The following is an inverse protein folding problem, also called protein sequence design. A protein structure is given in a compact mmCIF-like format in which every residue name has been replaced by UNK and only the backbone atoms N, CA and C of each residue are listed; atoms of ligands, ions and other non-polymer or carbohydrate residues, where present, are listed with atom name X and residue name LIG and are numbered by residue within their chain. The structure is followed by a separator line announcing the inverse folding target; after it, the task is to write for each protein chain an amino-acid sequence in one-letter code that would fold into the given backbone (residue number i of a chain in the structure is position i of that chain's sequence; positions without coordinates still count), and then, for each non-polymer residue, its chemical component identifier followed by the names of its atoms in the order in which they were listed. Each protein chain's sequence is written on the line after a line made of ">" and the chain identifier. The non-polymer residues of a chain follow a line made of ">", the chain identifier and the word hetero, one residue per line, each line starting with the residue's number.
data_IF_647306200767
#
_entry.id   IF_647306200767
#
_cell.length_a   1.000
_cell.length_b   1.000
_cell.length_c   1.000
_cell.angle_alpha   90.00
_cell.angle_beta   90.00
_cell.angle_gamma   90.00
#
_symmetry.space_group_name_H-M   'P 1'
#
loop_
_entity.id
_entity.type
_entity.pdbx_description
1 polymer ?
#
# COMPACT_ATOMS: atom_id res chain seq x y z
N UNK A 1 9.57 -20.45 27.73
CA UNK A 1 8.63 -19.13 27.29
C UNK A 1 8.62 -19.48 25.48
N UNK A 2 8.13 -20.61 24.92
CA UNK A 2 7.58 -20.28 23.14
C UNK A 2 7.02 -18.72 22.91
N UNK A 3 8.14 -17.81 22.48
CA UNK A 3 7.91 -16.69 21.89
C UNK A 3 6.90 -17.21 20.25
N UNK A 4 5.55 -17.34 20.07
CA UNK A 4 5.18 -17.55 18.86
C UNK A 4 5.82 -15.97 18.31
N UNK A 5 6.30 -16.05 17.33
CA UNK A 5 6.69 -15.31 16.70
C UNK A 5 5.61 -15.19 15.75
N UNK A 6 4.58 -14.56 16.31
CA UNK A 6 3.66 -13.89 15.24
C UNK A 6 4.47 -13.19 14.00
N UNK A 7 4.46 -14.15 12.60
CA UNK A 7 5.25 -13.55 11.54
C UNK A 7 4.18 -12.08 11.15
N UNK A 8 5.12 -11.47 11.71
CA UNK A 8 4.29 -9.90 11.31
C UNK A 8 4.77 -9.60 9.92
N UNK A 9 3.50 -9.92 9.14
CA UNK A 9 3.35 -9.80 7.62
C UNK A 9 3.47 -8.75 7.48
N UNK A 10 4.37 -7.29 7.39
CA UNK A 10 4.38 -6.42 7.09
C UNK A 10 5.56 -6.28 5.36
N UNK A 11 4.76 -5.40 4.94
CA UNK A 11 5.90 -4.72 3.59
C UNK A 11 6.36 -3.84 3.64
N UNK A 12 7.41 -3.14 3.69
CA UNK A 12 8.01 -1.93 3.21
C UNK A 12 7.51 -1.43 2.30
N UNK A 13 6.54 -0.13 2.15
CA UNK A 13 6.25 0.38 1.04
C UNK A 13 6.14 1.79 0.81
N UNK A 14 7.05 2.24 -0.42
CA UNK A 14 6.80 4.06 -0.47
C UNK A 14 5.37 3.92 -0.77
N UNK A 15 4.23 4.79 0.16
CA UNK A 15 3.02 5.81 -0.25
C UNK A 15 3.25 6.93 -0.46
N UNK A 16 2.24 7.20 -1.50
CA UNK A 16 2.33 8.62 -1.87
C UNK A 16 1.32 9.04 -1.61
N UNK A 17 0.77 10.42 -0.80
CA UNK A 17 -0.12 10.84 -0.41
C UNK A 17 -0.29 11.73 -1.12
N UNK A 18 -1.57 12.79 -1.57
CA UNK A 18 -1.77 13.16 -2.13
C UNK A 18 -0.96 13.72 -3.77
N UNK A 19 -0.50 12.20 -4.01
CA UNK A 19 0.69 12.75 -5.59
C UNK A 19 2.00 13.83 -4.69
N UNK A 20 2.14 13.95 -3.85
CA UNK A 20 3.19 14.20 -2.46
C UNK A 20 4.64 13.65 -2.84
N UNK A 21 5.05 14.09 -1.92
CA UNK A 21 6.40 13.26 -1.33
C UNK A 21 6.18 12.12 -0.98
N UNK A 22 6.92 10.74 -1.48
CA UNK A 22 6.99 9.32 -1.32
C UNK A 22 7.21 9.23 0.55
N UNK A 23 6.32 8.51 1.05
CA UNK A 23 7.22 7.77 2.38
C UNK A 23 7.07 6.79 2.46
N UNK A 24 8.77 6.09 3.47
CA UNK A 24 8.50 4.45 3.30
C UNK A 24 7.71 4.31 4.68
N UNK A 25 6.57 3.36 4.66
CA UNK A 25 6.13 2.68 5.70
C UNK A 25 5.85 1.53 5.36
N UNK A 26 5.53 0.90 7.24
CA UNK A 26 5.25 -0.49 7.17
C UNK A 26 4.19 -0.75 6.91
N UNK A 27 3.71 -1.49 6.31
CA UNK A 27 1.81 -1.66 5.22
C UNK A 27 1.92 -3.28 6.00
N UNK A 28 0.22 -3.52 6.80
CA UNK A 28 0.42 -4.64 7.20
C UNK A 28 -0.29 -5.50 5.35
N UNK A 29 0.10 -6.74 5.48
CA UNK A 29 -0.17 -7.30 3.63
C UNK A 29 -1.30 -7.98 3.64
N UNK A 30 -1.89 -8.88 5.21
CA UNK A 30 -2.67 -9.44 5.00
C UNK A 30 -3.69 -8.82 5.99
N UNK A 31 -4.75 -7.52 4.88
CA UNK A 31 -5.45 -6.97 5.24
C UNK A 31 -6.88 -6.87 3.97
N UNK A 32 -7.98 -6.62 4.19
CA UNK A 32 -8.86 -6.10 3.23
C UNK A 32 -8.58 -4.82 2.58
N UNK A 33 -9.17 -4.27 1.79
CA UNK A 33 -9.30 -3.18 1.37
C UNK A 33 -9.85 -1.66 2.33
N UNK A 34 -10.75 -2.08 3.01
CA UNK A 34 -10.93 -1.54 4.67
C UNK A 34 -9.74 -1.29 5.58
N UNK A 35 -9.54 -2.18 5.82
CA UNK A 35 -8.04 -2.47 6.74
C UNK A 35 -7.28 -1.22 6.30
N UNK A 36 -6.71 -1.64 5.13
CA UNK A 36 -5.76 -0.93 4.23
C UNK A 36 -6.21 0.78 4.18
N UNK A 37 -6.95 1.14 3.58
CA UNK A 37 -7.61 2.95 4.07
C UNK A 37 -7.35 3.06 5.10
N UNK A 38 -8.32 2.49 6.24
CA UNK A 38 -7.72 2.70 7.36
C UNK A 38 -6.49 2.55 8.25
N UNK A 39 -5.59 2.00 8.18
CA UNK A 39 -4.24 1.86 8.28
C UNK A 39 -3.08 3.14 7.78
N UNK A 40 -3.94 3.21 6.32
CA UNK A 40 -3.14 4.53 5.52
C UNK A 40 -3.69 5.86 6.20
N UNK A 41 -5.27 5.77 6.67
CA UNK A 41 -5.72 7.33 6.98
C UNK A 41 -4.92 7.49 8.76
N UNK A 42 -4.66 6.25 9.32
CA UNK A 42 -4.11 6.52 11.14
C UNK A 42 -2.37 7.34 10.63
N UNK A 43 -1.83 6.31 9.46
CA UNK A 43 -0.52 6.75 9.08
C UNK A 43 -0.75 8.43 8.74
N UNK A 44 -1.00 8.32 7.94
CA UNK A 44 -1.48 9.60 7.27
C UNK A 44 -1.32 10.81 8.34
N UNK A 45 -2.65 10.87 9.46
CA UNK A 45 -2.80 11.28 10.50
C UNK A 45 -1.28 11.83 11.56
N UNK A 46 -0.23 10.80 11.42
CA UNK A 46 0.86 10.86 11.93
C UNK A 46 2.18 11.69 11.36
N UNK A 47 1.70 11.66 9.96
CA UNK A 47 2.80 12.14 9.22
C UNK A 47 3.06 13.40 8.66
N UNK A 48 1.58 14.26 8.54
CA UNK A 48 0.61 14.90 7.95
C UNK A 48 -0.42 15.59 8.77
N UNK A 49 0.29 16.10 9.98
CA UNK A 49 -0.64 16.47 11.05
C UNK A 49 -1.78 17.80 10.89
N UNK A 50 -1.60 18.46 9.36
CA UNK A 50 -1.97 19.27 8.88
C UNK A 50 -3.24 19.52 7.74
N UNK A 51 -2.75 17.93 7.44
CA UNK A 51 -3.65 17.73 6.09
C UNK A 51 -3.75 16.02 6.34
N UNK A 52 -4.27 15.49 7.42
CA UNK A 52 -5.12 14.37 7.86
C UNK A 52 -6.52 14.00 7.77
N UNK A 53 -6.79 14.21 6.29
CA UNK A 53 -8.23 14.21 5.21
C UNK A 53 -8.27 12.44 5.24
N UNK A 54 -9.13 11.73 5.21
CA UNK A 54 -9.47 10.53 5.27
C UNK A 54 -9.45 10.07 3.52
N UNK A 55 -8.57 9.02 3.54
CA UNK A 55 -8.14 8.48 2.35
C UNK A 55 -9.64 7.36 1.61
N UNK A 56 -10.21 8.62 0.62
CA UNK A 56 -11.12 8.09 -0.22
C UNK A 56 -10.58 7.03 -0.96
N UNK A 57 -9.50 6.75 -1.67
CA UNK A 57 -9.20 5.20 -2.57
C UNK A 57 -7.72 5.52 -2.46
N UNK A 58 -7.16 4.13 -3.04
CA UNK A 58 -5.83 3.96 -2.87
C UNK A 58 -5.42 3.13 -4.54
N UNK A 59 -4.56 3.95 -4.63
CA UNK A 59 -4.01 2.95 -6.09
C UNK A 59 -2.58 2.60 -5.76
N UNK A 60 -2.56 1.59 -6.54
CA UNK A 60 -1.13 0.53 -6.33
C UNK A 60 -0.84 1.25 -7.85
N UNK A 61 0.59 1.58 -7.36
CA UNK A 61 1.23 1.76 -8.51
C UNK A 61 2.29 0.86 -9.02
N UNK A 62 2.16 0.38 -10.35
CA UNK A 62 2.88 -1.12 -10.75
C UNK A 62 4.10 -0.68 -11.59
N UNK A 63 5.19 -1.71 -12.14
CA UNK A 63 5.53 -1.38 -13.14
C UNK A 63 5.52 -2.19 -14.29
N UNK A 64 4.98 -1.18 -15.32
CA UNK A 64 4.81 -2.23 -16.46
C UNK A 64 5.82 -2.26 -17.58
N UNK A 65 5.96 -3.31 -18.44
CA UNK A 65 6.79 -3.27 -19.38
C UNK A 65 5.61 -3.03 -20.98
N UNK A 66 6.13 -2.48 -22.03
CA UNK A 66 5.11 -2.06 -22.96
C UNK A 66 6.01 -3.28 -24.19
N UNK A 67 5.31 -3.20 -25.07
CA UNK A 67 5.75 -3.85 -26.59
C UNK A 67 7.00 -3.61 -27.04
N UNK A 68 7.55 -2.56 -26.90
CA UNK A 68 8.73 -1.42 -26.90
C UNK A 68 10.17 -1.74 -25.57
N UNK A 69 9.29 -3.08 -24.99
CA UNK A 69 10.55 -3.17 -23.98
C UNK A 69 10.62 -1.90 -22.69
N UNK A 70 9.87 -0.59 -23.06
CA UNK A 70 9.88 0.21 -22.52
C UNK A 70 9.78 0.05 -20.61
N UNK A 71 10.04 0.57 -19.43
CA UNK A 71 9.44 0.33 -18.59
C UNK A 71 8.60 1.66 -17.93
N UNK A 72 7.23 1.46 -18.21
CA UNK A 72 6.36 2.66 -17.33
C UNK A 72 5.66 1.91 -15.85
N UNK A 73 5.71 3.58 -15.15
CA UNK A 73 4.73 3.18 -14.31
C UNK A 73 3.36 3.32 -14.24
N UNK A 74 2.25 2.09 -14.31
CA UNK A 74 0.71 2.49 -14.44
C UNK A 74 0.46 3.01 -13.17
N UNK A 75 -0.95 2.89 -12.56
CA UNK A 75 -1.81 3.33 -11.31
C UNK A 75 -2.50 2.42 -11.61
N UNK A 76 -2.92 1.62 -10.79
CA UNK A 76 -4.50 1.16 -10.75
C UNK A 76 -4.81 1.11 -9.68
N UNK A 77 -6.01 1.58 -9.46
CA UNK A 77 -7.21 2.00 -8.43
C UNK A 77 -7.96 0.43 -7.37
N UNK A 78 -7.89 0.15 -6.19
CA UNK A 78 -8.01 -0.69 -5.65
C UNK A 78 -9.53 -0.83 -4.94
N UNK A 79 -10.07 -1.75 -5.68
CA UNK A 79 -11.40 -1.29 -5.90
C UNK A 79 -12.39 -2.41 -4.99
N UNK A 80 -11.42 -3.61 -4.79
CA UNK A 80 -12.06 -4.58 -3.84
C UNK A 80 -10.75 -5.55 -3.06
N UNK A 81 -11.22 -6.35 -2.13
CA UNK A 81 -10.39 -7.31 -1.38
C UNK A 81 -9.09 -7.97 -2.13
N UNK A 82 -9.88 -8.41 -3.42
CA UNK A 82 -9.01 -9.39 -4.64
C UNK A 82 -8.37 -8.83 -5.23
N UNK A 83 -8.11 -7.33 -5.41
CA UNK A 83 -7.63 -6.22 -5.89
C UNK A 83 -6.16 -5.94 -4.85
N UNK A 84 -6.43 -6.00 -3.35
CA UNK A 84 -5.39 -6.04 -2.56
C UNK A 84 -4.50 -7.16 -2.55
N UNK A 85 -5.57 -8.38 -2.30
CA UNK A 85 -4.80 -9.17 -2.11
C UNK A 85 -3.64 -9.92 -3.51
N UNK A 86 -4.40 -9.72 -4.66
CA UNK A 86 -3.77 -9.79 -5.94
C UNK A 86 -2.14 -8.96 -6.07
N UNK A 87 -2.54 -7.88 -5.73
CA UNK A 87 -1.63 -7.29 -5.49
C UNK A 87 -0.28 -7.25 -4.36
N UNK A 88 -0.85 -7.64 -3.27
CA UNK A 88 0.15 -7.95 -2.05
C UNK A 88 0.59 -9.00 -2.02
N UNK A 89 0.05 -9.90 -2.24
CA UNK A 89 0.56 -11.27 -2.76
C UNK A 89 1.57 -11.74 -3.90
N UNK A 90 2.11 -10.80 -4.89
CA UNK A 90 2.86 -11.00 -5.79
C UNK A 90 4.22 -10.62 -5.26
N UNK A 91 3.87 -9.66 -4.36
CA UNK A 91 5.54 -8.94 -3.79
C UNK A 91 5.92 -9.95 -2.49
N UNK A 92 5.02 -10.75 -1.88
CA UNK A 92 5.72 -11.51 -0.64
C UNK A 92 5.79 -12.81 -1.63
N UNK A 93 7.51 -13.30 -1.67
CA UNK A 93 7.67 -14.41 -1.91
C UNK A 93 8.67 -14.99 -1.25
#
# INVERSE_FOLDING_TARGET
>A
MNSYLVEMNYNLAAVYYNKGKSNLLRINIDVTLCNLKHQLDQLNGCINYDNARRVAGVEYRHPSVNSYERFRLTNMKLQNDDDVNTKFFIFSQ
#
